data_IF_430970160226
#
_entry.id   IF_430970160226
#
_cell.length_a   1.000
_cell.length_b   1.000
_cell.length_c   1.000
_cell.angle_alpha   90.00
_cell.angle_beta   90.00
_cell.angle_gamma   90.00
#
_symmetry.space_group_name_H-M   'P 1'
#
loop_
_entity.id
_entity.type
_entity.pdbx_description
1 polymer ?
#
# COMPACT_ATOMS: atom_id res chain seq x y z
N UNK A 1 1.91 -2.48 15.09
CA UNK A 1 0.58 -2.93 14.38
C UNK A 1 0.24 -2.08 13.40
N UNK A 2 0.33 -0.77 13.20
CA UNK A 2 -0.54 -0.09 12.33
C UNK A 2 0.76 0.21 10.84
N UNK A 3 1.95 0.50 11.24
CA UNK A 3 3.27 0.65 10.82
C UNK A 3 4.07 -0.76 9.42
N UNK A 4 3.62 -1.55 10.20
CA UNK A 4 4.06 -3.26 9.78
C UNK A 4 2.79 -3.36 8.99
N UNK A 5 1.90 -2.71 8.93
CA UNK A 5 0.77 -2.63 7.19
C UNK A 5 1.12 -1.58 5.98
N UNK A 6 1.55 -0.68 6.89
CA UNK A 6 2.20 0.15 5.74
C UNK A 6 3.45 0.07 5.25
N UNK A 7 4.28 -0.96 6.14
CA UNK A 7 5.79 -0.80 5.31
C UNK A 7 4.93 -2.57 4.35
N UNK A 8 4.21 -3.36 4.79
CA UNK A 8 4.18 -4.40 3.66
C UNK A 8 3.07 -3.79 2.23
N UNK A 9 2.47 -2.80 2.50
CA UNK A 9 1.76 -1.90 1.44
C UNK A 9 2.78 -0.89 0.99
N UNK A 10 4.07 -0.60 0.85
CA UNK A 10 5.04 -0.14 0.48
C UNK A 10 5.62 -1.38 -0.60
N UNK A 11 6.38 -2.59 0.06
CA UNK A 11 6.93 -3.65 -0.69
C UNK A 11 5.50 -3.95 -1.64
N UNK A 12 4.48 -4.16 -1.62
CA UNK A 12 3.69 -5.00 -2.85
C UNK A 12 3.77 -3.50 -3.66
N UNK A 13 3.82 -2.41 -3.34
CA UNK A 13 4.13 -1.30 -4.41
C UNK A 13 5.09 -1.41 -5.48
N UNK A 14 6.24 -1.31 -4.69
CA UNK A 14 7.45 -1.65 -5.23
C UNK A 14 7.77 -2.23 -6.41
N UNK A 15 7.12 -3.45 -6.20
CA UNK A 15 7.01 -4.82 -7.03
C UNK A 15 6.49 -4.92 -8.43
N UNK A 16 5.63 -3.69 -8.59
CA UNK A 16 4.78 -3.31 -9.73
C UNK A 16 5.54 -3.01 -10.56
N UNK A 17 5.33 -2.67 -12.13
CA UNK A 17 5.51 -1.46 -12.99
C UNK A 17 5.80 -0.37 -12.58
N UNK A 18 7.02 0.39 -13.42
CA UNK A 18 7.49 1.65 -12.50
C UNK A 18 6.14 2.32 -12.69
N UNK A 19 5.67 2.74 -13.41
CA UNK A 19 4.60 3.75 -14.00
C UNK A 19 3.73 3.15 -12.55
N UNK A 20 3.05 2.01 -12.08
CA UNK A 20 2.35 1.93 -11.55
C UNK A 20 2.29 1.83 -9.86
N UNK A 21 3.70 2.20 -10.06
CA UNK A 21 3.96 2.14 -8.32
C UNK A 21 3.29 3.01 -7.69
N UNK A 22 2.91 4.44 -7.69
CA UNK A 22 2.34 5.44 -6.98
C UNK A 22 0.35 5.15 -7.10
N UNK A 23 0.32 4.16 -8.00
CA UNK A 23 -1.30 3.77 -8.58
C UNK A 23 -1.77 3.49 -7.01
N UNK A 24 -3.13 4.12 -6.56
CA UNK A 24 -3.53 3.00 -5.46
C UNK A 24 -3.17 1.44 -5.07
N UNK A 25 -3.25 0.77 -4.11
CA UNK A 25 -3.45 -0.59 -4.05
C UNK A 25 -4.90 -1.31 -3.75
N UNK A 26 -5.30 -2.19 -4.44
CA UNK A 26 -6.38 -2.65 -4.00
C UNK A 26 -5.96 -4.12 -3.03
N UNK A 27 -6.24 -3.79 -2.34
CA UNK A 27 -6.07 -5.04 -0.92
C UNK A 27 -7.28 -5.91 -0.65
N UNK A 28 -6.92 -7.23 -1.13
CA UNK A 28 -7.73 -8.31 -1.54
C UNK A 28 -7.60 -9.38 -0.16
N UNK A 29 -8.59 -9.94 0.65
CA UNK A 29 -8.17 -11.20 1.50
C UNK A 29 -7.84 -12.44 0.29
N UNK A 30 -7.25 -13.44 1.22
CA UNK A 30 -6.92 -14.52 -0.09
C UNK A 30 -8.31 -15.29 -0.91
N UNK A 31 -9.32 -15.16 -0.72
CA UNK A 31 -10.31 -15.20 -1.45
C UNK A 31 -10.49 -14.67 -2.50
N UNK A 32 -9.74 -13.42 -2.76
CA UNK A 32 -10.13 -12.73 -3.71
C UNK A 32 -10.64 -11.50 -3.09
N UNK A 33 -11.65 -11.10 -1.93
CA UNK A 33 -12.35 -10.69 -1.53
C UNK A 33 -11.99 -9.25 -1.45
N UNK A 34 -12.79 -7.64 -2.12
CA UNK A 34 -11.73 -6.74 -1.66
C UNK A 34 -12.30 -6.23 0.08
N UNK A 35 -11.23 -5.97 0.33
CA UNK A 35 -10.70 -5.43 1.88
C UNK A 35 -10.40 -3.46 1.92
N UNK A 36 -10.08 -3.21 0.81
CA UNK A 36 -10.31 -2.00 0.20
C UNK A 36 -9.24 -1.45 -0.04
N UNK A 37 -9.03 -0.21 -0.57
CA UNK A 37 -8.02 0.59 -1.24
C UNK A 37 -6.96 1.73 -0.63
N UNK A 38 -5.90 1.17 -0.85
CA UNK A 38 -4.65 1.79 0.17
C UNK A 38 -4.25 2.93 -0.98
N UNK A 39 -4.50 4.28 -0.44
CA UNK A 39 -3.71 5.15 -1.41
C UNK A 39 -1.82 5.15 -1.10
N UNK A 40 -0.86 5.26 -1.75
CA UNK A 40 0.31 4.95 -1.76
C UNK A 40 1.13 6.43 -1.23
N UNK A 41 0.16 7.57 -2.00
CA UNK A 41 0.85 8.57 -0.91
C UNK A 41 0.46 9.05 0.74
N UNK A 42 -0.57 8.36 0.83
CA UNK A 42 -0.72 8.10 2.73
C UNK A 42 0.22 7.37 3.01
N UNK A 43 0.83 5.84 2.89
CA UNK A 43 1.61 5.41 2.64
C UNK A 43 3.39 5.53 3.09
N UNK A 44 3.47 6.72 1.94
CA UNK A 44 4.59 7.20 1.95
C UNK A 44 4.71 8.01 3.12
N UNK A 45 3.50 9.42 3.03
CA UNK A 45 3.78 10.08 4.70
C UNK A 45 4.03 9.92 5.85
N UNK A 46 2.95 8.30 6.17
CA UNK A 46 2.96 7.77 7.48
C UNK A 46 4.89 7.21 7.33
N UNK A 47 4.89 6.72 6.31
CA UNK A 47 6.72 6.12 7.05
C UNK A 47 7.56 7.33 6.97
N UNK A 48 7.53 8.22 6.15
CA UNK A 48 8.01 9.41 6.25
C UNK A 48 8.33 10.00 7.78
N UNK A 49 7.08 9.73 8.66
CA UNK A 49 6.92 10.08 10.20
C UNK A 49 5.71 11.29 9.95
N UNK A 50 5.42 11.24 8.86
CA UNK A 50 4.06 12.47 8.94
C UNK A 50 2.73 11.70 9.03
N UNK A 51 1.99 12.99 9.45
CA UNK A 51 0.55 12.72 9.78
C UNK A 51 -0.57 11.40 9.84
#
# INVERSE_FOLDING_TARGET
MRAERDADAARRAIVRERASRFHPLVCTDNGGRLLGIVRIERVIERLAGGA
#
